data_IF_104767983166
#
_entry.id   IF_104767983166
#
_cell.length_a   1.000
_cell.length_b   1.000
_cell.length_c   1.000
_cell.angle_alpha   90.00
_cell.angle_beta   90.00
_cell.angle_gamma   90.00
#
_symmetry.space_group_name_H-M   'P 1'
#
loop_
_entity.id
_entity.type
_entity.pdbx_description
1 polymer ?
#
# COMPACT_ATOMS: atom_id res chain seq x y z
N UNK A 1 -10.30 -10.53 -10.28
CA UNK A 1 -10.90 -9.66 -9.15
C UNK A 1 -9.46 -9.42 -8.63
N UNK A 2 -10.16 -7.98 -8.75
CA UNK A 2 -9.10 -6.95 -7.43
C UNK A 2 -8.48 -7.44 -6.57
N UNK A 3 -6.98 -7.86 -5.98
CA UNK A 3 -7.08 -8.37 -4.36
C UNK A 3 -6.69 -6.96 -3.53
N UNK A 4 -8.27 -6.61 -3.20
CA UNK A 4 -7.99 -5.60 -2.67
C UNK A 4 -6.96 -5.12 -0.95
N UNK A 5 -5.32 -4.90 -1.51
CA UNK A 5 -4.71 -4.87 -0.61
C UNK A 5 -5.50 -3.04 0.22
N UNK A 6 -4.87 -3.44 1.31
CA UNK A 6 -4.95 -2.69 2.00
C UNK A 6 -6.29 -1.66 2.05
N UNK A 7 -7.89 -2.34 1.49
CA UNK A 7 -8.63 -1.30 1.41
C UNK A 7 -9.88 -0.69 2.75
N UNK A 8 -9.33 -1.20 3.87
CA UNK A 8 -9.85 -0.66 5.07
C UNK A 8 -8.93 0.00 5.49
N UNK A 9 -7.84 0.39 5.23
CA UNK A 9 -6.78 1.05 6.23
C UNK A 9 -6.32 1.94 5.10
N UNK A 10 -6.33 2.54 3.69
CA UNK A 10 -5.53 3.14 2.88
C UNK A 10 -6.58 4.35 2.75
N UNK A 11 -7.44 4.83 3.65
CA UNK A 11 -8.17 5.97 3.94
C UNK A 11 -7.54 6.60 4.70
N UNK A 12 -7.59 6.33 5.98
CA UNK A 12 -6.16 6.95 7.19
C UNK A 12 -5.28 7.41 6.46
N UNK A 13 -4.50 6.92 5.80
CA UNK A 13 -2.87 6.96 5.26
C UNK A 13 -3.55 8.38 4.44
N UNK A 14 -4.52 8.35 3.60
CA UNK A 14 -5.00 9.10 2.26
C UNK A 14 -5.11 10.57 3.37
N UNK A 15 -5.82 10.36 4.52
CA UNK A 15 -6.78 11.20 4.81
C UNK A 15 -5.24 12.24 5.84
N UNK A 16 -3.97 11.72 6.34
CA UNK A 16 -2.88 11.84 6.65
C UNK A 16 -2.30 12.49 5.54
N UNK A 17 -2.27 12.23 4.71
CA UNK A 17 -1.27 12.88 3.69
C UNK A 17 -1.50 13.85 3.25
N UNK A 18 -3.00 14.22 2.76
CA UNK A 18 -3.48 14.85 2.18
C UNK A 18 -4.59 16.17 3.16
N UNK A 19 -4.07 15.85 4.19
CA UNK A 19 -4.95 16.75 5.16
C UNK A 19 -4.82 18.52 5.13
N UNK A 20 -3.34 18.69 4.77
CA UNK A 20 -3.21 19.98 4.68
C UNK A 20 -3.68 20.62 3.66
N UNK A 21 -3.64 19.90 2.31
CA UNK A 21 -4.24 20.47 0.50
C UNK A 21 -5.77 21.00 1.35
N UNK A 22 -6.05 19.30 1.57
CA UNK A 22 -7.91 19.24 1.49
C UNK A 22 -8.10 20.38 2.30
N UNK A 23 -7.64 20.91 3.17
CA UNK A 23 -8.18 22.39 4.31
C UNK A 23 -7.86 23.42 3.66
N UNK A 24 -7.08 23.68 2.93
CA UNK A 24 -6.68 24.95 2.37
C UNK A 24 -7.83 25.01 0.94
N UNK A 25 -8.41 23.79 0.26
CA UNK A 25 -9.36 23.78 -0.80
C UNK A 25 -10.62 23.91 0.05
N UNK A 26 -10.81 23.33 1.23
CA UNK A 26 -12.00 23.67 1.75
C UNK A 26 -12.00 25.46 2.37
N UNK A 27 -11.34 25.80 2.90
CA UNK A 27 -10.75 26.99 3.47
C UNK A 27 -11.16 28.30 2.27
N UNK A 28 -10.47 28.24 1.08
CA UNK A 28 -10.66 28.55 -0.26
C UNK A 28 -12.25 28.68 -0.68
N UNK A 29 -12.60 27.22 -0.39
CA UNK A 29 -13.93 27.65 -0.90
C UNK A 29 -15.44 28.01 -0.27
N UNK A 30 -14.90 27.70 1.41
CA UNK A 30 -16.08 28.96 2.06
C UNK A 30 -15.90 30.13 1.92
N UNK A 31 -14.13 30.81 1.49
CA UNK A 31 -14.38 32.11 1.61
C UNK A 31 -15.15 32.69 0.23
N UNK A 32 -14.79 31.35 -0.88
CA UNK A 32 -15.57 31.87 -2.05
C UNK A 32 -16.80 31.93 -2.05
N UNK A 33 -17.75 30.80 -1.47
CA UNK A 33 -18.87 31.04 -1.58
C UNK A 33 -19.89 32.15 -0.79
N UNK A 34 -18.73 32.08 0.83
CA UNK A 34 -19.33 33.77 1.37
C UNK A 34 -19.60 34.94 0.28
N UNK A 35 -17.89 35.31 -0.21
CA UNK A 35 -17.84 36.39 -1.19
C UNK A 35 -18.70 36.42 -2.09
N UNK A 36 -19.60 35.62 -2.68
CA UNK A 36 -20.72 35.39 -4.29
C UNK A 36 -21.98 35.02 -3.71
N UNK A 37 -21.95 34.54 -2.34
CA UNK A 37 -23.51 33.99 -1.68
C UNK A 37 -23.86 32.64 -3.05
N UNK A 38 -22.91 31.94 -3.26
CA UNK A 38 -22.86 31.13 -4.33
C UNK A 38 -22.79 29.49 -3.38
N UNK A 39 -23.05 28.32 -3.88
CA UNK A 39 -23.08 27.12 -3.47
C UNK A 39 -21.80 26.50 -4.26
N UNK A 40 -20.12 25.89 -4.13
CA UNK A 40 -19.24 24.66 -4.73
C UNK A 40 -19.34 23.62 -3.83
N UNK A 41 -18.87 22.79 -5.16
CA UNK A 41 -18.35 21.58 -4.77
C UNK A 41 -17.46 21.46 -3.71
N UNK A 42 -17.31 20.34 -3.01
CA UNK A 42 -16.16 20.23 -2.00
C UNK A 42 -15.16 19.71 -2.53
N UNK A 43 -14.09 19.74 -3.02
CA UNK A 43 -12.98 19.88 -3.70
C UNK A 43 -12.05 19.33 -2.83
N UNK A 44 -11.86 19.80 -1.29
CA UNK A 44 -11.23 19.05 -0.91
C UNK A 44 -11.42 17.34 -0.57
N UNK A 45 -12.80 16.82 -0.37
CA UNK A 45 -13.37 15.46 -0.79
C UNK A 45 -13.20 14.66 -1.61
N UNK A 46 -13.02 15.69 -3.01
CA UNK A 46 -12.42 15.27 -4.41
C UNK A 46 -11.28 15.12 -4.39
N UNK A 47 -10.00 16.13 -3.88
CA UNK A 47 -9.02 15.58 -4.18
C UNK A 47 -8.49 14.66 -3.11
N UNK A 48 -9.22 14.10 -1.99
CA UNK A 48 -8.95 13.01 -1.25
C UNK A 48 -9.01 11.82 -2.15
N UNK A 49 -10.17 11.46 -2.95
CA UNK A 49 -10.92 10.61 -3.45
C UNK A 49 -9.91 10.31 -4.48
N UNK A 50 -9.86 11.13 -5.56
CA UNK A 50 -8.88 11.17 -6.49
C UNK A 50 -7.57 10.08 -6.09
N UNK A 51 -7.19 11.06 -5.03
CA UNK A 51 -5.60 10.77 -4.34
C UNK A 51 -5.54 8.98 -4.28
N UNK A 52 -6.56 8.66 -3.37
CA UNK A 52 -7.03 7.49 -2.55
C UNK A 52 -7.49 6.08 -4.31
N UNK A 53 -8.37 6.91 -4.75
CA UNK A 53 -8.61 6.08 -6.24
C UNK A 53 -7.20 5.79 -6.90
N UNK A 54 -6.32 6.71 -7.06
CA UNK A 54 -5.16 6.54 -7.80
C UNK A 54 -4.12 5.34 -7.37
N UNK A 55 -4.35 5.53 -5.54
CA UNK A 55 -3.33 4.55 -5.29
C UNK A 55 -3.94 3.18 -5.12
N UNK A 56 -4.80 2.70 -5.16
CA UNK A 56 -5.86 2.08 -4.87
C UNK A 56 -5.36 0.78 -6.36
N UNK A 57 -6.01 2.40 -7.42
CA UNK A 57 -5.34 1.57 -8.88
C UNK A 57 -3.90 1.25 -8.89
N UNK A 58 -3.59 1.91 -8.24
CA UNK A 58 -1.54 1.40 -8.61
C UNK A 58 -1.43 0.21 -7.47
N UNK A 59 -1.83 -0.32 -6.86
CA UNK A 59 -1.77 -1.68 -6.21
C UNK A 59 -2.70 -2.50 -6.96
N UNK A 60 -3.22 -2.37 -7.98
CA UNK A 60 -3.88 -3.21 -8.67
C UNK A 60 -3.64 -4.47 -9.31
N UNK A 61 -3.63 -5.61 -9.10
CA UNK A 61 -2.42 -6.94 -9.65
C UNK A 61 -3.02 -7.40 -11.30
N UNK A 62 -3.03 -6.19 -12.20
CA UNK A 62 -3.37 -6.52 -13.14
C UNK A 62 -2.28 -6.60 -14.56
N UNK A 63 -1.49 -6.57 -13.95
CA UNK A 63 0.19 -6.29 -14.41
C UNK A 63 0.36 -5.36 -15.96
N UNK A 64 -0.44 -4.19 -15.94
CA UNK A 64 0.26 -3.47 -16.10
C UNK A 64 1.25 -2.64 -16.18
N UNK A 65 1.95 -2.17 -17.10
CA UNK A 65 3.23 -1.32 -16.69
C UNK A 65 3.61 -0.30 -15.58
N UNK A 66 1.97 0.45 -15.22
CA UNK A 66 1.87 1.47 -14.46
C UNK A 66 1.27 1.20 -13.20
N UNK A 67 1.21 -0.18 -12.82
CA UNK A 67 0.82 -0.60 -11.43
C UNK A 67 2.14 -1.23 -10.56
N UNK A 68 1.70 -1.06 -9.19
CA UNK A 68 2.70 -1.67 -8.44
C UNK A 68 3.83 -2.99 -8.67
N UNK A 69 2.84 -3.86 -8.98
CA UNK A 69 3.62 -5.45 -9.35
C UNK A 69 4.16 -5.68 -10.99
N UNK A 70 4.43 -4.31 -11.57
CA UNK A 70 4.77 -4.42 -13.32
C UNK A 70 5.74 -4.87 -13.18
N UNK A 71 7.12 -4.70 -12.36
CA UNK A 71 8.56 -5.03 -12.55
C UNK A 71 8.40 -6.48 -11.47
N UNK A 72 7.55 -7.21 -11.18
CA UNK A 72 7.56 -8.08 -10.40
C UNK A 72 7.40 -9.61 -10.86
N UNK A 73 7.99 -10.71 -10.99
CA UNK A 73 7.81 -12.10 -11.40
C UNK A 73 6.52 -12.58 -11.09
N UNK A 74 5.69 -13.25 -11.86
CA UNK A 74 4.69 -13.92 -11.10
C UNK A 74 4.48 -14.81 -9.96
N UNK A 75 5.33 -14.99 -9.91
CA UNK A 75 5.78 -16.15 -8.44
C UNK A 75 5.65 -14.66 -7.06
N UNK A 76 7.08 -13.74 -7.27
CA UNK A 76 6.88 -12.67 -6.51
C UNK A 76 5.49 -12.15 -6.19
N UNK A 77 4.86 -11.73 -7.29
CA UNK A 77 3.58 -10.87 -7.24
C UNK A 77 2.57 -11.92 -6.10
N UNK A 78 2.44 -13.37 -6.60
CA UNK A 78 1.73 -14.26 -5.72
C UNK A 78 2.47 -14.12 -4.14
N UNK A 79 3.76 -14.40 -4.08
CA UNK A 79 4.39 -14.36 -2.58
C UNK A 79 3.63 -13.29 -2.32
N UNK A 80 4.36 -11.92 -2.36
CA UNK A 80 3.91 -10.23 -1.60
C UNK A 80 2.47 -10.27 -1.48
N UNK A 81 1.71 -10.48 -2.19
CA UNK A 81 0.32 -10.71 -2.47
C UNK A 81 -0.97 -11.45 -1.31
N UNK A 82 0.33 -13.02 -1.17
CA UNK A 82 -0.49 -13.53 -0.08
C UNK A 82 -0.04 -13.09 1.62
N UNK A 83 1.30 -12.68 1.53
CA UNK A 83 2.04 -12.08 2.63
C UNK A 83 0.61 -10.46 3.01
N UNK A 84 0.68 -9.62 2.08
CA UNK A 84 -0.21 -8.05 1.99
C UNK A 84 -1.87 -8.37 2.32
N UNK A 85 -2.47 -9.68 2.39
CA UNK A 85 -3.83 -10.07 2.48
C UNK A 85 -3.65 -10.00 4.06
N UNK A 86 -2.71 -10.03 4.88
CA UNK A 86 -2.96 -9.94 6.25
C UNK A 86 -2.20 -8.38 7.13
N UNK A 87 -1.65 -7.31 5.90
CA UNK A 87 -1.35 -6.64 6.49
C UNK A 87 -2.42 -5.41 6.41
N UNK A 88 -2.77 -4.23 7.48
CA UNK A 88 -2.95 -3.09 6.96
C UNK A 88 -2.14 -2.04 6.96
N UNK A 89 -2.53 -0.81 6.08
CA UNK A 89 -1.60 0.16 5.37
C UNK A 89 -0.53 0.73 6.60
N UNK A 90 -0.61 0.59 7.75
CA UNK A 90 0.38 1.01 8.97
C UNK A 90 1.42 0.00 8.98
N UNK A 91 0.91 -1.43 9.21
CA UNK A 91 2.06 -2.59 9.17
C UNK A 91 3.07 -2.37 7.46
N UNK A 92 2.52 -1.98 6.53
CA UNK A 92 3.24 -1.79 4.84
C UNK A 92 4.22 -0.68 5.08
N UNK A 93 3.64 0.21 5.68
CA UNK A 93 4.67 1.41 6.62
C UNK A 93 5.51 1.57 7.27
N UNK A 94 5.47 0.74 8.22
CA UNK A 94 6.42 0.14 9.50
C UNK A 94 6.72 -0.70 9.23
N UNK A 95 6.93 -1.84 8.69
CA UNK A 95 7.45 -3.31 8.61
C UNK A 95 9.12 -2.80 8.85
N UNK A 96 9.59 -1.76 8.17
CA UNK A 96 10.71 -1.69 8.50
C UNK A 96 11.28 -1.07 10.35
N UNK A 97 10.45 -0.84 11.07
CA UNK A 97 10.51 -0.64 12.53
C UNK A 97 9.87 -2.17 13.00
N UNK A 98 8.95 -2.62 12.53
CA UNK A 98 8.70 -3.80 12.80
C UNK A 98 9.82 -4.88 13.31
N UNK A 99 10.37 -4.90 11.95
CA UNK A 99 11.83 -5.71 11.77
C UNK A 99 12.77 -5.19 12.83
N UNK A 100 12.91 -4.24 12.42
CA UNK A 100 14.18 -3.23 13.62
C UNK A 100 13.88 -4.15 15.13
N UNK A 101 12.47 -3.75 15.68
CA UNK A 101 12.00 -4.64 16.80
C UNK A 101 12.48 -5.51 16.82
N UNK A 102 11.79 -6.81 16.02
CA UNK A 102 11.74 -8.60 16.10
C UNK A 102 12.54 -8.88 15.45
N UNK A 103 13.49 -8.05 15.35
CA UNK A 103 14.36 -9.13 13.81
C UNK A 103 13.94 -10.22 12.68
N UNK A 104 14.81 -11.24 12.65
CA UNK A 104 14.50 -12.65 11.70
C UNK A 104 12.85 -12.82 11.73
N UNK A 105 11.83 -12.47 12.56
CA UNK A 105 10.71 -13.20 12.87
C UNK A 105 9.46 -12.06 12.70
N UNK A 106 9.87 -10.76 12.31
CA UNK A 106 8.92 -9.47 11.93
C UNK A 106 7.54 -10.08 11.70
N UNK A 107 7.23 -10.76 10.75
CA UNK A 107 6.30 -10.92 10.26
C UNK A 107 5.42 -12.09 11.00
N UNK A 108 6.31 -12.42 12.04
CA UNK A 108 5.08 -12.98 13.37
C UNK A 108 4.21 -11.90 14.41
N UNK A 109 4.64 -10.90 13.95
CA UNK A 109 4.29 -9.66 14.47
C UNK A 109 3.53 -8.99 14.18
N UNK A 110 2.84 -9.31 12.84
CA UNK A 110 1.84 -8.19 12.47
C UNK A 110 0.48 -8.71 13.60
N UNK A 111 -0.08 -7.77 13.31
CA UNK A 111 -1.97 -8.30 14.25
C UNK A 111 -2.30 -9.34 13.09
N UNK A 112 -2.87 -9.28 12.36
CA UNK A 112 -3.41 -10.53 11.16
C UNK A 112 -2.81 -11.66 10.96
N UNK A 113 -1.34 -12.01 11.57
CA UNK A 113 -0.56 -13.21 10.91
C UNK A 113 -1.48 -14.20 11.49
N UNK A 114 -1.82 -15.40 11.16
CA UNK A 114 -1.96 -16.96 11.52
C UNK A 114 -1.36 -17.50 12.12
N UNK A 115 -1.75 -18.47 13.52
CA UNK A 115 -1.00 -19.38 13.84
C UNK A 115 0.10 -19.93 13.37
N UNK A 116 -0.06 -20.50 12.07
CA UNK A 116 1.08 -21.34 10.99
C UNK A 116 1.29 -20.53 9.85
N UNK A 117 1.54 -19.15 9.89
CA UNK A 117 1.51 -17.90 8.94
C UNK A 117 3.07 -18.02 7.61
N UNK A 118 4.08 -18.65 8.95
CA UNK A 118 5.12 -18.98 7.80
C UNK A 118 5.18 -20.27 7.24
N UNK A 119 4.44 -21.40 7.65
CA UNK A 119 4.38 -22.26 7.51
C UNK A 119 3.44 -22.37 5.90
N UNK A 120 2.41 -21.78 6.28
CA UNK A 120 1.30 -21.80 4.93
C UNK A 120 1.61 -21.04 3.77
N UNK A 121 2.69 -19.69 4.34
CA UNK A 121 3.14 -18.88 3.02
C UNK A 121 4.24 -19.78 2.36
N UNK A 122 4.75 -20.68 3.34
CA UNK A 122 6.00 -21.73 2.52
C UNK A 122 5.41 -22.54 1.53
N UNK A 123 4.42 -23.29 2.07
CA UNK A 123 3.30 -24.24 1.17
C UNK A 123 2.62 -23.69 0.09
N UNK A 124 2.03 -22.73 0.46
CA UNK A 124 0.92 -21.71 -0.62
C UNK A 124 2.32 -21.23 -1.61
N UNK A 125 3.34 -21.20 -1.54
CA UNK A 125 4.46 -20.32 -2.38
C UNK A 125 5.54 -21.43 -2.99
N UNK A 126 5.03 -22.45 -2.68
CA UNK A 126 6.38 -23.35 -2.19
C UNK A 126 6.99 -23.53 -4.01
N UNK A 127 6.91 -23.00 -4.96
CA UNK A 127 7.27 -22.53 -6.63
C UNK A 127 8.38 -21.74 -6.37
N UNK A 128 8.34 -20.41 -5.52
CA UNK A 128 8.79 -19.22 -5.52
C UNK A 128 10.34 -19.56 -4.97
N UNK A 129 10.22 -21.00 -3.80
CA UNK A 129 11.36 -20.96 -3.23
C UNK A 129 12.25 -21.92 -3.98
N UNK A 130 13.93 -21.52 -3.91
CA UNK A 130 14.55 -22.36 -4.38
C UNK A 130 14.78 -23.32 -3.55
N UNK A 131 14.66 -23.36 -2.38
CA UNK A 131 14.80 -24.41 -1.58
C UNK A 131 13.67 -25.31 -1.27
N UNK A 132 13.51 -26.93 -1.94
CA UNK A 132 12.15 -27.78 -1.37
C UNK A 132 12.44 -28.36 -0.10
N UNK A 133 11.56 -28.12 0.83
CA UNK A 133 12.08 -28.86 2.11
C UNK A 133 11.10 -29.48 2.25
N UNK A 134 11.01 -30.88 2.69
CA UNK A 134 9.74 -31.72 3.29
C UNK A 134 8.83 -31.18 4.33
N UNK A 135 7.44 -30.85 3.85
CA UNK A 135 6.44 -29.98 4.46
C UNK A 135 6.00 -31.14 5.55
N UNK A 136 6.37 -31.96 5.65
CA UNK A 136 6.05 -33.33 6.46
C UNK A 136 6.72 -33.33 7.95
N UNK A 137 8.34 -32.72 7.22
CA UNK A 137 8.94 -32.56 8.48
C UNK A 137 8.93 -31.85 9.17
N UNK A 138 8.76 -31.79 11.00
CA UNK A 138 8.95 -30.41 11.71
C UNK A 138 9.69 -29.62 11.82
N UNK A 139 10.96 -30.60 11.63
CA UNK A 139 12.37 -30.41 11.91
C UNK A 139 12.69 -28.93 10.55
N UNK A 140 12.09 -29.21 9.90
CA UNK A 140 12.29 -27.88 8.52
C UNK A 140 11.25 -26.86 9.02
N UNK A 141 10.16 -26.45 9.90
CA UNK A 141 9.82 -25.32 10.30
C UNK A 141 10.24 -23.73 10.22
N UNK A 142 11.42 -24.39 11.48
CA UNK A 142 12.03 -22.58 11.60
C UNK A 142 13.07 -22.37 10.18
N UNK A 143 13.54 -22.89 9.25
CA UNK A 143 13.67 -23.16 7.83
C UNK A 143 12.78 -22.29 6.69
N UNK A 144 11.82 -23.07 7.06
CA UNK A 144 10.23 -22.52 5.94
C UNK A 144 10.59 -21.36 6.78
N UNK A 145 10.51 -20.88 7.78
CA UNK A 145 10.35 -19.19 8.29
C UNK A 145 11.31 -18.34 7.56
N UNK A 146 12.47 -18.97 8.18
CA UNK A 146 13.73 -18.50 7.57
C UNK A 146 13.68 -17.69 5.65
N UNK A 147 13.63 -18.67 5.22
CA UNK A 147 13.50 -18.56 3.40
C UNK A 147 12.19 -17.72 3.62
N UNK A 148 10.71 -18.05 4.31
CA UNK A 148 9.40 -16.77 4.20
C UNK A 148 10.36 -15.41 4.86
N UNK A 149 10.99 -14.58 5.46
CA UNK A 149 11.27 -13.65 6.18
C UNK A 149 12.67 -13.02 4.89
N UNK A 150 13.53 -14.05 5.05
CA UNK A 150 14.65 -13.49 3.99
C UNK A 150 14.09 -13.27 2.46
N UNK A 151 13.23 -13.94 1.93
CA UNK A 151 12.75 -13.41 0.88
C UNK A 151 11.80 -12.52 0.79
N UNK A 152 10.72 -12.09 1.52
CA UNK A 152 9.60 -11.42 1.86
C UNK A 152 10.34 -9.88 1.91
N UNK A 153 11.59 -9.40 2.81
CA UNK A 153 12.51 -8.47 3.32
C UNK A 153 12.34 -7.44 1.57
N UNK A 154 13.64 -8.13 0.99
CA UNK A 154 14.36 -7.48 0.03
C UNK A 154 12.55 -6.95 -1.73
N UNK A 155 11.57 -8.34 -1.56
CA UNK A 155 10.36 -7.87 -2.33
C UNK A 155 9.81 -6.37 -1.21
N UNK A 156 9.39 -6.69 -0.45
CA UNK A 156 8.69 -5.46 0.77
C UNK A 156 9.51 -3.97 0.33
N UNK A 157 10.75 -4.11 0.24
CA UNK A 157 11.80 -3.08 0.17
C UNK A 157 11.76 -2.20 -1.22
N UNK A 158 11.79 -3.08 -1.86
CA UNK A 158 11.37 -2.88 -3.50
C UNK A 158 10.24 -2.14 -3.74
N UNK A 159 8.88 -2.68 -3.48
CA UNK A 159 7.77 -2.60 -3.42
C UNK A 159 7.58 -0.90 -2.76
N UNK A 160 8.11 -0.69 -1.46
CA UNK A 160 7.90 0.36 -0.82
C UNK A 160 8.88 1.44 -1.50
N UNK A 161 9.90 1.11 -1.78
CA UNK A 161 10.50 2.70 -2.47
C UNK A 161 10.09 2.83 -4.18
N UNK A 162 8.91 1.80 -4.55
CA UNK A 162 7.81 2.00 -5.77
C UNK A 162 6.62 3.19 -5.19
N UNK A 163 5.74 2.68 -4.10
CA UNK A 163 4.88 3.11 -3.33
C UNK A 163 5.34 4.67 -2.74
N UNK A 164 6.74 4.70 -2.23
CA UNK A 164 7.32 6.19 -2.16
C UNK A 164 7.33 7.01 -3.43
N UNK A 165 7.66 6.31 -4.46
CA UNK A 165 7.77 7.13 -5.97
C UNK A 165 6.47 7.35 -5.98
N UNK A 166 5.30 6.38 -6.31
CA UNK A 166 3.75 6.75 -6.95
C UNK A 166 3.45 8.03 -5.75
N UNK A 167 3.44 8.25 -4.49
CA UNK A 167 3.19 9.09 -3.55
C UNK A 167 3.41 10.35 -4.23
N UNK A 168 4.73 10.66 -4.70
CA UNK A 168 5.79 11.63 -4.73
C UNK A 168 4.95 12.31 -6.36
N UNK A 169 4.59 11.35 -7.11
CA UNK A 169 3.65 11.55 -8.40
C UNK A 169 2.51 11.83 -7.98
N UNK A 170 1.86 11.53 -7.28
CA UNK A 170 0.53 11.89 -7.19
C UNK A 170 0.75 13.47 -6.10
N UNK A 171 1.36 13.99 -5.54
CA UNK A 171 1.64 14.86 -4.75
C UNK A 171 2.10 16.20 -5.79
N UNK A 172 2.86 16.16 -6.93
CA UNK A 172 2.94 16.46 -7.82
C UNK A 172 2.19 16.49 -9.09
N UNK A 173 0.89 15.49 -9.26
CA UNK A 173 0.05 15.55 -10.18
C UNK A 173 -1.44 16.72 -9.50
N UNK A 174 -1.73 16.01 -8.28
CA UNK A 174 -2.92 16.20 -7.89
C UNK A 174 -2.57 17.62 -6.97
N UNK A 175 -1.91 18.85 -7.62
CA UNK A 175 -2.02 19.84 -6.88
C UNK A 175 -2.95 21.25 -6.52
N UNK A 176 -2.75 21.63 -5.45
CA UNK A 176 -3.57 23.14 -5.30
C UNK A 176 -3.87 23.85 -6.58
N UNK A 177 -3.12 23.99 -7.56
CA UNK A 177 -3.16 24.56 -8.12
C UNK A 177 -3.91 24.01 -9.46
N UNK A 178 -3.44 22.59 -9.80
CA UNK A 178 -4.49 21.80 -10.65
C UNK A 178 -6.03 21.76 -10.17
N UNK A 179 -6.55 21.72 -9.09
CA UNK A 179 -7.87 22.00 -8.26
C UNK A 179 -8.31 23.67 -8.46
N UNK A 180 -7.48 24.82 -8.63
CA UNK A 180 -7.33 26.28 -8.87
C UNK A 180 -7.46 26.36 -10.40
N UNK A 181 -7.08 25.53 -11.06
CA UNK A 181 -7.57 26.13 -12.58
C UNK A 181 -8.70 26.00 -13.02
N UNK A 182 -9.22 24.95 -12.47
CA UNK A 182 -10.96 24.65 -12.69
C UNK A 182 -11.44 25.77 -12.56
N UNK A 183 -10.82 26.71 -11.51
CA UNK A 183 -11.81 27.89 -11.75
C UNK A 183 -11.66 29.18 -12.52
N UNK A 184 -10.89 29.08 -13.17
CA UNK A 184 -10.05 30.08 -14.09
C UNK A 184 -10.62 30.01 -15.79
N UNK A 185 -11.70 29.15 -15.22
CA UNK A 185 -12.21 28.64 -16.83
C UNK A 185 -13.85 29.01 -16.84
N UNK A 186 -14.65 29.46 -15.58
CA UNK A 186 -15.69 30.56 -15.36
C UNK A 186 -15.86 31.57 -15.21
#
# INVERSE_FOLDING_TARGET
>A
MIRHLFLDSIGDYVLEKTHKVAKKLDDLRTKLCEENDVFLPYFDEEYQDDFQRELEFWFNDNYSSNVAFANFSKEETAFLTSIYYYFDMDEFLEFDAIRKKYGKRALRHIKHAPEFFHIELYIDNKDFFNEKLDVNDTRNFPKMADLVEESFYPLHQKLYALFEDKVRELEKSLTEEAFLNVFKVS
#
